data_IF_725990987172
#
_entry.id   IF_725990987172
#
_cell.length_a   1.000
_cell.length_b   1.000
_cell.length_c   1.000
_cell.angle_alpha   90.00
_cell.angle_beta   90.00
_cell.angle_gamma   90.00
#
_symmetry.space_group_name_H-M   'P 1'
#
loop_
_entity.id
_entity.type
_entity.pdbx_description
1 polymer ?
#
# COMPACT_ATOMS: atom_id res chain seq x y z
N UNK A 1 16.60 11.98 -11.84
CA UNK A 1 15.30 12.69 -11.98
C UNK A 1 14.37 11.80 -13.13
N UNK A 2 13.95 12.37 -14.46
CA UNK A 2 13.16 12.13 -14.76
C UNK A 2 13.50 10.72 -14.98
N UNK A 3 14.09 9.88 -15.07
CA UNK A 3 14.24 8.15 -15.19
C UNK A 3 13.40 7.24 -14.04
N UNK A 4 14.09 8.05 -12.78
CA UNK A 4 13.16 7.52 -11.50
C UNK A 4 11.85 8.07 -11.46
N UNK A 5 11.31 9.19 -12.00
CA UNK A 5 9.50 9.63 -11.72
C UNK A 5 9.07 8.77 -12.71
N UNK A 6 9.83 8.19 -13.98
CA UNK A 6 9.21 7.54 -15.22
C UNK A 6 8.82 6.33 -14.79
N UNK A 7 9.73 5.87 -14.24
CA UNK A 7 9.69 4.36 -13.48
C UNK A 7 8.74 4.40 -12.35
N UNK A 8 8.10 5.10 -11.53
CA UNK A 8 7.02 5.51 -10.55
C UNK A 8 5.82 5.51 -11.58
N UNK A 9 5.94 6.57 -12.56
CA UNK A 9 4.70 6.52 -13.61
C UNK A 9 4.33 5.31 -13.71
N UNK A 10 4.97 4.27 -14.81
CA UNK A 10 5.23 2.77 -14.92
C UNK A 10 4.34 2.09 -14.34
N UNK A 11 4.98 1.87 -13.14
CA UNK A 11 4.58 1.46 -11.99
C UNK A 11 3.00 1.55 -11.52
N UNK A 12 3.14 2.54 -11.33
CA UNK A 12 1.56 3.36 -10.92
C UNK A 12 0.79 3.25 -11.90
N UNK A 13 0.97 2.94 -13.23
CA UNK A 13 -0.17 2.50 -14.38
C UNK A 13 -0.19 1.04 -13.97
N UNK A 14 0.97 0.61 -14.33
CA UNK A 14 0.90 -1.03 -14.33
C UNK A 14 -0.10 -1.61 -12.58
N UNK A 15 -0.03 -1.19 -11.37
CA UNK A 15 -0.69 -1.22 -10.02
C UNK A 15 -2.12 -1.36 -10.88
N UNK A 16 -2.45 0.74 -11.15
CA UNK A 16 -3.99 0.67 -11.10
C UNK A 16 -4.44 -0.23 -11.97
N UNK A 17 -4.03 -0.37 -13.25
CA UNK A 17 -4.74 -1.32 -14.08
C UNK A 17 -4.96 -2.79 -13.03
N UNK A 18 -3.96 -3.29 -13.19
CA UNK A 18 -3.73 -4.90 -12.34
C UNK A 18 -5.06 -4.41 -11.01
N UNK A 19 -4.99 -3.87 -10.37
CA UNK A 19 -5.92 -3.76 -9.36
C UNK A 19 -7.00 -3.46 -9.71
N UNK A 20 -7.27 -2.13 -10.77
CA UNK A 20 -8.50 -2.21 -11.17
C UNK A 20 -9.55 -3.43 -12.44
N UNK A 21 -8.26 -3.94 -12.97
CA UNK A 21 -8.97 -5.01 -14.28
C UNK A 21 -8.89 -6.31 -13.19
N UNK A 22 -8.15 -6.91 -12.42
CA UNK A 22 -7.91 -7.96 -12.28
C UNK A 22 -8.23 -7.93 -10.44
N UNK A 23 -7.74 -7.71 -9.56
CA UNK A 23 -7.29 -8.05 -8.54
C UNK A 23 -8.68 -7.71 -8.20
N UNK A 24 -9.24 -6.06 -8.06
CA UNK A 24 -11.19 -5.82 -7.85
C UNK A 24 -11.83 -7.16 -8.08
N UNK A 25 -11.40 -7.56 -8.63
CA UNK A 25 -12.68 -8.74 -9.40
C UNK A 25 -12.82 -10.19 -8.26
N UNK A 26 -11.40 -10.33 -7.84
CA UNK A 26 -10.92 -11.56 -6.93
C UNK A 26 -11.90 -11.07 -5.92
N UNK A 27 -12.47 -12.11 -4.86
CA UNK A 27 -12.99 -11.31 -3.99
C UNK A 27 -12.83 -12.82 -3.05
N UNK A 28 -12.36 -13.20 -2.50
CA UNK A 28 -12.24 -14.35 -1.72
C UNK A 28 -13.32 -14.72 -0.50
N UNK A 29 -14.03 -15.43 -0.41
CA UNK A 29 -14.95 -15.42 0.83
C UNK A 29 -16.22 -14.62 0.84
N UNK A 30 -16.46 -13.27 -0.53
CA UNK A 30 -17.30 -12.46 -0.50
C UNK A 30 -16.51 -11.23 -0.10
N UNK A 31 -15.18 -11.45 0.77
CA UNK A 31 -14.57 -10.62 1.80
C UNK A 31 -13.27 -9.99 1.53
N UNK A 32 -12.37 -10.82 1.42
CA UNK A 32 -11.13 -10.61 1.09
C UNK A 32 -10.80 -10.47 -0.26
N UNK A 33 -10.50 -8.78 -0.19
CA UNK A 33 -10.10 -8.58 -1.29
C UNK A 33 -8.25 -8.05 -1.46
N UNK A 34 -7.86 -7.92 -2.62
CA UNK A 34 -6.28 -8.21 -2.42
C UNK A 34 -5.87 -6.48 -3.17
N UNK A 35 -5.72 -6.12 -1.81
CA UNK A 35 -4.81 -4.40 -2.15
C UNK A 35 -3.30 -4.06 -2.86
N UNK A 36 -3.11 -4.49 -3.94
CA UNK A 36 -1.58 -4.80 -4.18
C UNK A 36 -1.31 -3.18 -4.10
N UNK A 37 -1.89 -1.62 -4.71
CA UNK A 37 -1.98 -0.87 -5.02
C UNK A 37 -0.87 -0.07 -3.64
N UNK A 38 -1.09 -0.91 -2.38
CA UNK A 38 -0.25 -0.30 -1.44
C UNK A 38 1.23 -0.40 -1.47
N UNK A 39 1.34 -1.53 -2.22
CA UNK A 39 2.96 -1.95 -2.77
C UNK A 39 3.52 -0.52 -3.29
N UNK A 40 2.88 0.50 -3.93
CA UNK A 40 3.47 1.78 -4.61
C UNK A 40 4.05 2.43 -3.62
N UNK A 41 3.03 2.88 -2.07
CA UNK A 41 3.51 3.85 -1.01
C UNK A 41 4.36 2.63 -0.66
N UNK A 42 4.36 1.86 -0.43
CA UNK A 42 5.67 1.05 0.50
C UNK A 42 7.10 1.01 0.01
N UNK A 43 7.25 1.28 -1.31
CA UNK A 43 8.90 1.30 -1.98
C UNK A 43 9.08 2.93 -2.31
N UNK A 44 8.46 3.79 -1.83
CA UNK A 44 8.98 5.23 -1.49
C UNK A 44 10.18 5.64 -1.05
N UNK A 45 11.17 5.62 -1.04
CA UNK A 45 12.36 5.98 -0.32
C UNK A 45 12.22 7.06 0.72
N UNK A 46 13.37 7.24 1.77
CA UNK A 46 13.03 7.98 2.73
C UNK A 46 13.05 9.56 2.60
N UNK A 47 14.27 10.07 1.62
CA UNK A 47 14.44 11.18 1.02
C UNK A 47 13.54 11.91 0.20
N UNK A 48 12.67 11.33 -0.65
CA UNK A 48 11.27 11.82 -0.97
C UNK A 48 10.42 12.40 -0.13
N UNK A 49 10.50 13.85 -1.22
CA UNK A 49 9.34 14.80 -0.57
C UNK A 49 7.97 14.06 -0.21
N UNK A 50 7.38 14.61 1.11
CA UNK A 50 6.23 14.41 2.07
C UNK A 50 5.34 14.65 0.91
N UNK A 51 5.00 15.57 0.65
CA UNK A 51 3.80 16.33 -0.52
C UNK A 51 3.97 15.64 -1.25
N UNK A 52 4.88 15.36 -2.32
CA UNK A 52 5.71 14.60 -3.55
C UNK A 52 4.50 13.03 -2.93
N UNK A 53 4.79 12.80 -1.88
CA UNK A 53 4.24 11.18 -1.66
C UNK A 53 2.74 11.10 -1.41
N UNK A 54 2.34 12.40 -0.58
CA UNK A 54 1.02 12.69 -0.68
C UNK A 54 0.10 12.68 -1.43
N UNK A 55 0.91 13.64 -1.97
CA UNK A 55 -0.07 13.57 -4.02
C UNK A 55 0.39 12.35 -4.72
N UNK A 56 0.73 11.84 -4.94
CA UNK A 56 1.16 10.27 -5.34
C UNK A 56 0.42 9.28 -4.61
N UNK A 57 0.01 9.26 -3.87
CA UNK A 57 -0.97 8.48 -3.02
C UNK A 57 -2.30 9.41 -3.28
N UNK A 58 -2.59 10.23 -3.09
CA UNK A 58 -3.79 10.35 -3.44
C UNK A 58 -4.38 10.33 -5.06
N UNK A 59 -3.55 10.41 -6.22
CA UNK A 59 -3.97 10.25 -7.46
C UNK A 59 -4.45 8.82 -7.43
N UNK A 60 -2.93 8.01 -7.19
CA UNK A 60 -3.48 6.56 -7.10
C UNK A 60 -4.66 6.25 -6.21
N UNK A 61 -4.93 5.88 -4.97
CA UNK A 61 -6.08 5.75 -4.50
C UNK A 61 -7.45 6.35 -5.40
N UNK A 62 -7.38 8.15 -5.97
CA UNK A 62 -8.62 8.28 -6.62
C UNK A 62 -8.52 6.90 -7.83
N UNK A 63 -7.76 6.80 -8.29
CA UNK A 63 -7.61 6.35 -9.71
C UNK A 63 -8.26 5.04 -9.23
N UNK A 64 -7.94 4.17 -8.32
CA UNK A 64 -8.49 2.61 -7.45
C UNK A 64 -10.12 3.07 -7.36
N UNK A 65 -10.49 4.24 -7.18
CA UNK A 65 -12.13 4.58 -6.45
C UNK A 65 -12.61 4.81 -7.70
N UNK A 66 -12.32 5.09 -8.55
CA UNK A 66 -12.59 5.26 -10.18
C UNK A 66 -12.83 4.05 -10.64
N UNK A 67 -12.38 3.20 -10.98
CA UNK A 67 -12.37 1.61 -11.07
C UNK A 67 -13.16 0.93 -10.33
N UNK A 68 -13.65 0.89 -8.98
CA UNK A 68 -13.87 0.54 -8.03
C UNK A 68 -15.20 0.97 -7.21
N UNK A 69 -15.45 1.57 -7.94
CA UNK A 69 -16.93 2.92 -7.45
C UNK A 69 -17.01 3.16 -6.54
N UNK A 70 -16.13 3.18 -5.85
CA UNK A 70 -16.59 3.81 -4.35
C UNK A 70 -15.58 4.95 -4.12
N UNK A 71 -16.49 6.50 -4.20
CA UNK A 71 -15.74 7.54 -3.89
C UNK A 71 -15.01 8.10 -2.60
N UNK A 72 -13.77 8.16 -2.99
CA UNK A 72 -13.33 8.56 -1.57
C UNK A 72 -12.50 7.72 -1.15
N UNK A 73 -12.58 6.40 -1.04
CA UNK A 73 -12.20 5.54 0.11
C UNK A 73 -10.79 5.34 0.16
N UNK A 74 -10.76 4.76 -1.16
CA UNK A 74 -8.64 4.55 -1.55
C UNK A 74 -8.19 5.55 -1.37
N UNK A 75 -8.99 6.14 -1.67
CA UNK A 75 -8.09 8.12 -1.75
C UNK A 75 -7.85 8.62 -0.29
N UNK A 76 -8.54 8.67 0.24
CA UNK A 76 -8.18 8.35 2.11
C UNK A 76 -7.23 7.58 2.40
N UNK A 77 -7.14 6.44 2.23
CA UNK A 77 -6.66 5.23 2.98
C UNK A 77 -5.39 5.21 2.18
N UNK A 78 -5.00 5.63 0.65
CA UNK A 78 -3.78 5.76 0.65
C UNK A 78 -3.22 6.82 1.13
N UNK A 79 -3.48 8.46 0.74
CA UNK A 79 -3.38 9.41 1.73
C UNK A 79 -2.61 9.32 2.83
N UNK A 80 -3.55 8.38 3.77
CA UNK A 80 -3.25 8.12 5.63
C UNK A 80 -1.83 7.31 5.52
N UNK A 81 -2.03 6.14 4.66
CA UNK A 81 -0.50 5.16 4.54
C UNK A 81 0.62 6.53 4.01
N UNK A 82 0.40 7.16 2.79
CA UNK A 82 1.45 7.81 2.49
C UNK A 82 2.02 8.85 3.13
N UNK A 83 1.07 9.75 4.18
CA UNK A 83 1.70 9.96 5.54
C UNK A 83 2.22 9.24 6.20
N UNK A 84 2.00 8.55 6.76
CA UNK A 84 2.30 7.63 7.69
C UNK A 84 4.09 6.48 7.46
N UNK A 85 4.05 6.80 6.21
CA UNK A 85 5.07 5.68 5.43
C UNK A 85 6.60 6.42 5.92
N UNK A 86 6.95 7.60 5.70
CA UNK A 86 8.11 8.24 5.92
C UNK A 86 8.28 8.25 7.35
N UNK A 87 7.44 8.11 8.76
CA UNK A 87 7.43 8.06 10.09
C UNK A 87 7.76 6.65 10.26
N UNK A 88 7.31 5.73 9.72
CA UNK A 88 7.47 3.98 10.08
C UNK A 88 8.65 3.45 9.65
N UNK A 89 9.31 4.31 8.19
CA UNK A 89 10.61 3.91 7.62
C UNK A 89 11.63 4.23 8.58
N UNK A 90 11.35 5.87 9.06
CA UNK A 90 12.32 6.66 9.83
C UNK A 90 13.07 5.75 11.22
N UNK A 91 11.48 5.06 11.54
CA UNK A 91 11.69 3.95 13.06
C UNK A 91 12.62 3.05 12.82
N UNK A 92 12.67 2.51 11.71
CA UNK A 92 13.13 1.09 10.93
C UNK A 92 14.73 1.16 10.46
N UNK A 93 14.69 2.72 10.30
CA UNK A 93 16.15 2.79 9.93
C UNK A 93 17.29 3.13 10.81
N UNK A 94 18.44 2.84 10.92
CA UNK A 94 19.00 3.38 11.72
C UNK A 94 19.69 4.55 11.48
N UNK A 95 20.37 5.32 12.56
CA UNK A 95 20.67 6.50 12.31
C UNK A 95 21.68 7.53 11.48
N UNK A 96 22.10 6.34 11.14
CA UNK A 96 23.63 6.31 10.49
C UNK A 96 23.31 5.80 8.76
N UNK A 97 22.13 5.61 8.57
CA UNK A 97 21.80 5.15 7.42
C UNK A 97 22.13 5.95 6.28
N UNK A 98 22.06 5.60 5.08
CA UNK A 98 22.43 6.46 3.91
C UNK A 98 21.03 7.05 3.55
N UNK A 99 20.88 8.56 3.06
CA UNK A 99 19.63 9.34 2.80
C UNK A 99 19.10 8.69 1.82
N UNK A 100 19.79 7.94 1.05
CA UNK A 100 18.75 7.11 -0.54
C UNK A 100 18.44 5.67 -0.30
N UNK A 101 18.42 5.18 1.11
CA UNK A 101 17.46 4.12 1.64
C UNK A 101 16.42 3.75 1.25
N UNK A 102 15.91 3.04 -0.25
CA UNK A 102 14.65 2.93 0.03
C UNK A 102 14.04 1.65 0.57
N UNK A 103 12.58 1.39 0.70
CA UNK A 103 12.29 0.57 1.11
C UNK A 103 11.70 -0.47 0.73
N UNK A 104 12.80 -1.10 0.05
CA UNK A 104 13.13 -2.48 -0.25
C UNK A 104 13.74 -3.84 0.56
N UNK A 105 13.42 -4.83 0.66
CA UNK A 105 13.86 -6.15 0.98
C UNK A 105 15.80 -6.06 0.80
N UNK A 106 16.17 -5.59 -0.40
CA UNK A 106 17.33 -5.69 -0.88
C UNK A 106 18.18 -4.26 -0.22
N UNK A 107 17.68 -3.64 0.05
CA UNK A 107 18.36 -2.38 1.22
C UNK A 107 17.57 -2.43 2.53
N UNK A 108 16.91 -2.75 2.88
CA UNK A 108 16.50 -3.06 4.30
C UNK A 108 16.83 -3.98 5.03
N UNK A 109 16.90 -5.23 4.34
CA UNK A 109 17.19 -6.29 5.12
C UNK A 109 15.64 -7.14 5.11
N UNK A 110 15.01 -8.24 4.78
CA UNK A 110 14.05 -8.60 4.34
C UNK A 110 13.24 -8.41 5.95
N UNK A 111 13.50 -8.80 6.92
CA UNK A 111 12.82 -8.32 8.65
C UNK A 111 12.25 -7.33 8.56
N UNK A 112 13.20 -6.15 8.07
CA UNK A 112 12.98 -4.88 8.41
C UNK A 112 11.49 -4.71 7.61
N UNK A 113 11.88 -4.77 6.01
CA UNK A 113 10.76 -4.74 4.76
C UNK A 113 9.34 -5.22 5.58
N UNK A 114 9.80 -6.59 5.88
CA UNK A 114 8.23 -7.41 6.08
C UNK A 114 7.83 -6.69 7.01
N UNK A 115 8.44 -6.30 8.41
CA UNK A 115 8.04 -5.64 9.31
C UNK A 115 7.05 -4.10 9.12
N UNK A 116 7.58 -3.61 8.11
CA UNK A 116 7.37 -2.06 7.61
C UNK A 116 6.05 -2.89 6.72
N UNK A 117 6.37 -3.57 5.81
CA UNK A 117 5.25 -4.07 5.10
C UNK A 117 3.83 -4.73 5.71
N UNK A 118 4.02 -5.37 6.79
CA UNK A 118 3.07 -5.84 7.43
C UNK A 118 2.57 -4.75 8.23
N UNK A 119 2.81 -3.70 9.22
CA UNK A 119 2.25 -2.61 9.29
C UNK A 119 1.65 -1.52 8.83
N UNK A 120 1.94 -1.24 7.20
CA UNK A 120 1.25 -0.43 6.70
C UNK A 120 0.15 -1.23 6.11
N UNK A 121 0.52 -2.52 5.54
CA UNK A 121 -0.65 -3.28 5.30
C UNK A 121 -1.88 -3.06 6.38
N UNK A 122 -1.39 -3.47 7.37
CA UNK A 122 -2.91 -3.67 8.35
C UNK A 122 -3.29 -2.62 8.36
N UNK A 123 -2.54 -0.88 9.06
CA UNK A 123 -3.06 0.13 8.99
C UNK A 123 -3.96 0.51 7.76
N UNK A 124 -3.63 0.01 6.57
CA UNK A 124 -4.28 0.45 5.50
C UNK A 124 -5.57 -0.60 5.59
N UNK A 125 -5.94 -1.61 5.73
CA UNK A 125 -6.94 -2.43 5.58
C UNK A 125 -7.91 -1.90 6.72
N UNK A 126 -7.21 -1.98 7.67
CA UNK A 126 -8.20 -0.84 9.13
C UNK A 126 -8.61 0.49 8.36
N UNK A 127 -7.88 1.28 8.15
CA UNK A 127 -8.72 2.10 7.73
C UNK A 127 -9.77 2.15 6.62
N UNK A 128 -9.14 1.49 5.39
CA UNK A 128 -10.11 1.07 4.47
C UNK A 128 -11.32 0.26 4.64
N UNK A 129 -10.92 -0.58 5.56
CA UNK A 129 -12.32 -1.05 5.38
C UNK A 129 -13.31 -0.70 6.76
N UNK A 130 -12.90 0.29 8.03
CA UNK A 130 -13.67 1.10 8.89
C UNK A 130 -14.66 2.43 8.07
N UNK A 131 -13.59 2.92 6.87
CA UNK A 131 -14.14 4.07 5.84
C UNK A 131 -15.62 3.28 5.44
N UNK A 132 -14.81 2.19 4.79
CA UNK A 132 -16.65 0.95 3.83
C UNK A 132 -17.38 0.97 5.00
N UNK A 133 -17.17 -0.02 6.18
CA UNK A 133 -18.25 -0.44 6.82
C UNK A 133 -19.22 0.94 7.64
N UNK A 134 -18.67 1.50 7.70
CA UNK A 134 -19.49 2.91 8.21
C UNK A 134 -20.41 3.03 9.92
N UNK A 135 -20.31 1.09 9.79
CA UNK A 135 -21.21 0.71 11.07
C UNK A 135 -20.31 -0.53 11.32
N UNK A 136 -20.31 -0.25 12.49
CA UNK A 136 -19.75 -1.92 13.26
C UNK A 136 -20.85 -3.03 13.79
N UNK A 137 -21.74 -2.85 12.78
CA UNK A 137 -22.43 -4.07 13.00
C UNK A 137 -22.11 -5.31 12.94
N UNK A 138 -21.24 -5.78 12.17
CA UNK A 138 -20.65 -7.30 12.16
C UNK A 138 -19.55 -7.37 12.20
N UNK A 139 -18.96 -6.88 13.24
CA UNK A 139 -17.25 -6.59 13.82
C UNK A 139 -16.69 -7.90 13.33
N UNK A 140 -17.33 -8.79 13.67
CA UNK A 140 -16.58 -10.60 13.70
C UNK A 140 -16.52 -10.44 12.20
N UNK A 141 -17.21 -10.00 10.58
CA UNK A 141 -16.93 -10.36 9.74
C UNK A 141 -16.09 -9.28 9.33
N UNK A 142 -16.33 -8.52 9.85
CA UNK A 142 -15.17 -6.89 9.53
C UNK A 142 -13.79 -7.44 9.72
N UNK A 143 -13.24 -8.16 10.91
CA UNK A 143 -11.79 -8.78 11.32
C UNK A 143 -11.93 -9.56 10.15
N UNK A 144 -12.42 -10.81 9.87
CA UNK A 144 -12.21 -11.64 8.91
C UNK A 144 -12.05 -10.88 7.79
N UNK A 145 -12.37 -9.94 6.90
CA UNK A 145 -12.17 -9.37 5.48
C UNK A 145 -11.05 -8.30 6.07
N UNK A 146 -10.65 -7.61 7.00
CA UNK A 146 -9.48 -7.06 7.42
C UNK A 146 -8.37 -8.15 7.53
N UNK A 147 -8.28 -9.36 8.18
CA UNK A 147 -7.53 -9.90 8.33
C UNK A 147 -7.16 -10.90 7.01
N UNK A 148 -8.18 -11.40 6.18
CA UNK A 148 -8.00 -11.73 4.67
C UNK A 148 -7.24 -10.97 3.61
N UNK A 149 -7.53 -9.74 3.86
CA UNK A 149 -7.34 -8.74 2.70
C UNK A 149 -5.88 -8.92 3.06
N UNK A 150 -5.41 -8.39 4.18
CA UNK A 150 -3.93 -8.54 5.01
C UNK A 150 -3.28 -9.57 4.55
N UNK A 151 -3.44 -10.50 4.68
CA UNK A 151 -2.82 -11.95 4.24
C UNK A 151 -2.52 -12.09 2.56
N UNK A 152 -3.84 -11.81 1.89
CA UNK A 152 -3.73 -11.93 0.42
C UNK A 152 -2.42 -10.45 -0.05
N UNK A 153 -2.68 -9.45 0.53
CA UNK A 153 -2.19 -8.37 0.43
C UNK A 153 -0.51 -8.60 0.64
N UNK A 154 -0.17 -8.97 1.39
CA UNK A 154 1.23 -9.49 2.33
C UNK A 154 1.82 -10.46 1.32
N UNK A 155 0.94 -11.51 0.90
CA UNK A 155 1.73 -12.54 0.07
C UNK A 155 2.08 -12.33 -1.44
N UNK A 156 1.16 -10.82 -1.62
CA UNK A 156 1.20 -10.28 -3.24
C UNK A 156 2.36 -10.00 -3.16
N UNK A 157 2.47 -8.46 -2.26
CA UNK A 157 3.67 -7.70 -1.63
C UNK A 157 4.95 -8.75 -1.70
N UNK A 158 5.24 -9.73 -0.98
CA UNK A 158 6.34 -10.28 -0.95
C UNK A 158 6.58 -11.05 -2.18
N UNK A 159 5.44 -11.49 -2.68
CA UNK A 159 5.90 -12.54 -4.21
C UNK A 159 6.98 -11.41 -5.23
N UNK A 160 6.02 -9.98 -5.13
CA UNK A 160 6.80 -9.45 -5.88
C UNK A 160 8.18 -8.65 -6.37
N UNK A 161 8.14 -8.47 -4.48
CA UNK A 161 9.74 -8.17 -3.93
C UNK A 161 10.25 -9.32 -4.09
N UNK A 162 10.03 -10.48 -4.22
CA UNK A 162 10.78 -11.78 -4.11
C UNK A 162 11.13 -11.59 -5.86
N UNK A 163 10.29 -11.42 -6.67
CA UNK A 163 10.16 -11.48 -7.80
C UNK A 163 11.26 -10.49 -8.37
N UNK A 164 11.43 -8.94 -7.75
CA UNK A 164 12.59 -7.90 -7.86
C UNK A 164 13.78 -8.00 -7.52
N UNK A 165 13.93 -9.07 -6.68
CA UNK A 165 15.36 -9.12 -5.74
C UNK A 165 16.37 -10.07 -6.57
#
# INVERSE_FOLDING_TARGET
>A
MLLDTLQRLVIFVILVLAQGLVLNRIQLFHCATPLLYTYFIIIFPLNYPKWAMLVWGFLLGLSIDMFSNTPGLAAASTTFIAALQPYLLQLLIPRDADEHVRSAAATLGFSKFATLATILVLLFCLVFFALEAFSFYDWQQWLLCVAGSAVLTLILIFALESLRS
#
